data_IF_844958592103
#
_entry.id   IF_844958592103
#
_cell.length_a   1.000
_cell.length_b   1.000
_cell.length_c   1.000
_cell.angle_alpha   90.00
_cell.angle_beta   90.00
_cell.angle_gamma   90.00
#
_symmetry.space_group_name_H-M   'P 1'
#
loop_
_entity.id
_entity.type
_entity.pdbx_description
1 polymer ?
#
# COMPACT_ATOMS: atom_id res chain seq x y z
N UNK A 1 66.17 -50.08 17.72
CA UNK A 1 66.52 -49.79 16.56
C UNK A 1 67.16 -48.47 15.81
N UNK A 2 68.56 -48.40 16.50
CA UNK A 2 69.55 -47.82 15.55
C UNK A 2 69.06 -46.73 14.35
N UNK A 3 70.32 -45.79 13.95
CA UNK A 3 71.33 -45.89 14.31
C UNK A 3 72.28 -44.26 13.17
N UNK A 4 72.73 -43.31 13.93
CA UNK A 4 73.66 -42.49 13.30
C UNK A 4 73.67 -42.12 12.00
N UNK A 5 73.99 -40.88 11.41
CA UNK A 5 75.48 -39.83 11.98
C UNK A 5 74.86 -38.61 10.82
N UNK A 6 74.81 -37.43 11.05
CA UNK A 6 76.15 -36.52 11.24
C UNK A 6 76.95 -36.26 9.88
N UNK A 7 77.36 -34.99 9.83
CA UNK A 7 78.79 -34.60 9.69
C UNK A 7 78.50 -33.75 7.78
N UNK A 8 78.41 -32.26 8.52
CA UNK A 8 79.84 -31.18 7.94
C UNK A 8 79.28 -31.21 6.00
N UNK A 9 79.91 -29.81 5.86
CA UNK A 9 80.22 -28.95 6.42
C UNK A 9 80.79 -27.66 5.00
N UNK A 10 80.67 -26.48 5.78
CA UNK A 10 81.44 -25.00 4.80
C UNK A 10 81.54 -24.95 3.88
N UNK A 11 81.57 -23.84 3.31
CA UNK A 11 82.60 -23.01 2.73
C UNK A 11 81.59 -21.65 2.08
N UNK A 12 82.82 -20.44 2.08
CA UNK A 12 82.98 -18.96 2.37
C UNK A 12 82.42 -18.46 1.05
N UNK A 13 82.49 -17.14 1.20
CA UNK A 13 82.80 -16.00 0.25
C UNK A 13 81.79 -15.45 -1.12
N UNK A 14 81.67 -14.25 -0.80
CA UNK A 14 82.25 -12.94 -1.69
C UNK A 14 82.00 -12.74 -3.31
N UNK A 15 81.24 -11.50 -3.33
CA UNK A 15 82.26 -11.10 -4.38
C UNK A 15 81.51 -11.34 -5.96
N UNK A 16 81.25 -10.04 -6.25
CA UNK A 16 81.19 -9.22 -7.79
C UNK A 16 80.55 -9.57 -8.86
N UNK A 17 79.74 -8.29 -9.45
CA UNK A 17 79.43 -7.73 -10.58
C UNK A 17 79.70 -8.53 -11.69
N UNK A 18 78.22 -8.05 -12.96
CA UNK A 18 78.52 -7.19 -13.98
C UNK A 18 77.18 -7.20 -14.51
N UNK A 19 76.84 -6.03 -15.25
CA UNK A 19 75.76 -5.54 -15.90
C UNK A 19 75.38 -5.58 -17.10
N UNK A 20 74.36 -6.32 -17.71
CA UNK A 20 73.79 -6.79 -18.73
C UNK A 20 72.40 -5.90 -18.73
N UNK A 21 72.26 -4.74 -20.41
CA UNK A 21 71.83 -4.36 -20.93
C UNK A 21 70.77 -4.74 -21.21
N UNK A 22 69.32 -4.07 -20.79
CA UNK A 22 67.78 -4.04 -21.50
C UNK A 22 67.55 -3.47 -22.47
N UNK A 23 67.62 -3.81 -23.82
CA UNK A 23 66.74 -3.61 -24.76
C UNK A 23 65.42 -3.04 -24.80
N UNK A 24 65.15 -1.74 -24.83
CA UNK A 24 63.95 -0.99 -25.05
C UNK A 24 62.79 -1.72 -26.11
N UNK A 25 62.33 -2.50 -25.76
CA UNK A 25 61.14 -2.69 -26.77
C UNK A 25 59.61 -1.69 -26.83
N UNK A 26 59.74 -0.23 -28.10
CA UNK A 26 58.46 0.40 -27.85
C UNK A 26 57.79 -0.18 -28.36
N UNK A 27 56.18 0.12 -27.63
CA UNK A 27 55.35 -0.46 -27.43
C UNK A 27 54.25 0.83 -28.11
N UNK A 28 53.38 0.76 -29.15
CA UNK A 28 52.70 2.51 -29.27
C UNK A 28 51.45 2.35 -28.37
N UNK A 29 51.55 3.55 -27.52
CA UNK A 29 50.54 4.06 -26.89
C UNK A 29 48.98 4.34 -27.65
N UNK A 30 48.14 3.46 -27.38
CA UNK A 30 46.82 4.10 -27.54
C UNK A 30 46.35 4.63 -26.52
N UNK A 31 45.68 5.93 -27.22
CA UNK A 31 45.31 7.11 -26.03
C UNK A 31 43.88 6.17 -25.63
N UNK A 32 43.72 6.19 -24.24
CA UNK A 32 42.95 5.54 -23.29
C UNK A 32 41.70 6.91 -23.22
N UNK A 33 40.58 6.65 -24.32
CA UNK A 33 39.42 8.00 -24.08
C UNK A 33 38.80 8.24 -22.67
N UNK A 34 39.18 8.94 -21.93
CA UNK A 34 38.58 9.16 -20.72
C UNK A 34 37.26 8.90 -20.95
N UNK A 35 36.62 7.58 -20.17
CA UNK A 35 35.48 7.86 -19.81
C UNK A 35 35.22 8.43 -18.63
N UNK A 36 34.46 9.75 -18.92
CA UNK A 36 34.11 10.73 -17.91
C UNK A 36 32.27 9.57 -17.18
N UNK A 37 32.54 9.45 -15.77
CA UNK A 37 31.69 9.02 -14.99
C UNK A 37 30.50 9.98 -14.63
N UNK A 38 29.50 9.20 -15.43
CA UNK A 38 28.15 10.24 -14.74
C UNK A 38 28.50 10.22 -13.25
N UNK A 39 27.41 11.93 -12.95
CA UNK A 39 27.33 11.44 -11.33
C UNK A 39 26.38 11.00 -11.18
N UNK A 40 26.65 10.25 -9.58
CA UNK A 40 25.49 9.54 -9.02
C UNK A 40 24.35 10.28 -8.68
N UNK A 41 23.22 9.65 -10.07
CA UNK A 41 21.72 10.05 -9.74
C UNK A 41 21.17 10.26 -8.66
N UNK A 42 20.79 11.07 -8.56
CA UNK A 42 19.69 11.51 -7.21
C UNK A 42 19.03 10.27 -6.33
N UNK A 43 19.09 10.58 -5.09
CA UNK A 43 18.52 9.13 -4.32
C UNK A 43 17.24 9.41 -4.97
N UNK A 44 16.65 7.68 -5.16
CA UNK A 44 15.18 6.98 -5.30
C UNK A 44 14.52 7.69 -4.18
N UNK A 45 13.79 8.41 -4.16
CA UNK A 45 13.11 8.28 -2.86
C UNK A 45 12.05 7.49 -2.85
N UNK A 46 12.37 5.93 -2.08
CA UNK A 46 11.78 4.71 -1.82
C UNK A 46 10.34 4.96 -0.80
N UNK A 47 9.18 4.37 -1.22
CA UNK A 47 8.22 4.69 -0.72
C UNK A 47 7.71 4.04 -0.40
N UNK A 48 7.21 3.73 1.67
CA UNK A 48 7.27 2.27 2.29
C UNK A 48 5.54 1.87 1.96
N UNK A 49 5.50 1.15 1.64
CA UNK A 49 4.08 0.71 0.98
C UNK A 49 3.34 -0.21 2.49
N UNK A 50 2.44 -0.50 2.89
CA UNK A 50 1.90 -1.53 3.64
C UNK A 50 0.78 -1.70 3.17
N UNK A 51 1.08 -3.30 2.98
CA UNK A 51 -0.35 -3.91 1.98
C UNK A 51 -1.05 -4.19 3.17
N UNK A 52 -2.07 -3.70 4.07
CA UNK A 52 -3.08 -4.59 4.30
C UNK A 52 -4.48 -5.72 3.69
N UNK A 53 -4.17 -6.76 4.04
CA UNK A 53 -5.35 -8.01 4.00
C UNK A 53 -6.06 -8.84 4.45
N UNK A 54 -7.07 -8.39 4.86
CA UNK A 54 -7.58 -9.04 5.61
C UNK A 54 -8.37 -10.20 4.79
N UNK A 55 -8.76 -11.26 5.96
CA UNK A 55 -9.64 -12.66 5.81
C UNK A 55 -7.69 -13.39 5.29
N UNK A 56 -8.44 -14.50 5.56
CA UNK A 56 -7.62 -15.71 5.20
C UNK A 56 -8.08 -16.85 3.74
N UNK A 57 -9.23 -16.38 3.52
CA UNK A 57 -9.36 -17.28 2.40
C UNK A 57 -9.44 -15.92 1.02
N UNK A 58 -8.67 -16.63 0.11
CA UNK A 58 -8.34 -15.46 -1.23
C UNK A 58 -8.64 -16.98 -2.53
N UNK A 59 -9.35 -16.17 -3.78
CA UNK A 59 -9.34 -16.72 -4.60
C UNK A 59 -8.26 -16.97 -5.36
N UNK A 60 -8.31 -17.72 -6.24
CA UNK A 60 -6.91 -17.89 -7.12
C UNK A 60 -7.17 -16.89 -8.51
N UNK A 61 -8.23 -16.34 -8.15
CA UNK A 61 -8.13 -14.90 -9.20
C UNK A 61 -7.44 -13.64 -8.52
N UNK A 62 -7.50 -13.70 -7.15
CA UNK A 62 -6.91 -12.54 -6.29
C UNK A 62 -5.20 -13.42 -6.07
N UNK A 63 -4.61 -14.70 -5.79
CA UNK A 63 -3.77 -15.00 -5.86
C UNK A 63 -3.07 -14.78 -6.92
N UNK A 64 -3.57 -14.93 -8.43
CA UNK A 64 -2.76 -14.30 -9.69
C UNK A 64 -2.59 -12.67 -9.66
N UNK A 65 -4.18 -12.13 -9.40
CA UNK A 65 -3.51 -10.92 -9.40
C UNK A 65 -2.05 -10.12 -8.23
N UNK A 66 -2.34 -10.62 -7.51
CA UNK A 66 -1.18 -10.42 -6.27
C UNK A 66 -0.18 -10.75 -6.75
N UNK A 67 -0.03 -12.04 -6.96
CA UNK A 67 1.88 -12.57 -7.49
C UNK A 67 2.31 -11.50 -8.68
N UNK A 68 1.34 -11.11 -10.00
CA UNK A 68 1.85 -10.54 -11.14
C UNK A 68 1.87 -9.06 -10.33
N UNK A 69 1.49 -8.33 -9.49
CA UNK A 69 1.46 -7.16 -8.92
C UNK A 69 2.27 -7.07 -8.21
N UNK A 70 3.17 -8.02 -7.14
CA UNK A 70 3.78 -7.81 -6.69
C UNK A 70 5.34 -7.93 -7.32
N UNK A 71 5.34 -8.57 -8.60
CA UNK A 71 6.60 -8.87 -9.09
C UNK A 71 6.42 -7.73 -9.61
N UNK A 72 5.53 -7.19 -10.57
CA UNK A 72 5.53 -5.79 -11.24
C UNK A 72 6.06 -4.41 -10.20
N UNK A 73 6.04 -4.91 -9.11
CA UNK A 73 6.10 -3.86 -7.72
C UNK A 73 7.24 -3.38 -7.66
N UNK A 74 8.30 -4.94 -7.38
CA UNK A 74 9.75 -4.93 -7.50
C UNK A 74 10.35 -4.60 -8.76
N UNK A 75 10.17 -4.88 -9.29
CA UNK A 75 10.58 -4.25 -10.73
C UNK A 75 10.48 -2.69 -10.81
N UNK A 76 9.87 -1.87 -10.49
CA UNK A 76 9.89 -0.54 -10.56
C UNK A 76 10.72 0.04 -9.69
N UNK A 77 11.61 -0.47 -8.86
CA UNK A 77 12.19 0.07 -7.87
C UNK A 77 11.85 1.23 -6.69
N UNK A 78 10.94 1.50 -7.17
CA UNK A 78 10.11 2.88 -6.31
C UNK A 78 9.44 2.53 -5.55
N UNK A 79 9.43 1.38 -4.79
CA UNK A 79 8.31 1.10 -3.52
C UNK A 79 9.38 0.11 -2.13
N UNK A 80 9.36 0.10 -1.23
CA UNK A 80 9.47 -0.61 -0.03
C UNK A 80 8.20 -1.58 0.32
N UNK A 81 7.93 -2.51 0.70
CA UNK A 81 6.98 -3.61 0.16
C UNK A 81 6.44 -3.92 1.88
N UNK A 82 5.79 -3.91 2.75
CA UNK A 82 5.48 -4.88 4.05
C UNK A 82 3.84 -5.16 3.95
N UNK A 83 3.59 -6.29 4.17
CA UNK A 83 2.94 -7.15 3.59
C UNK A 83 2.25 -7.49 5.36
N UNK A 84 1.18 -6.90 5.66
CA UNK A 84 0.23 -7.16 6.81
C UNK A 84 -0.94 -7.93 6.79
N UNK A 85 -1.33 -9.05 6.93
CA UNK A 85 -2.27 -9.69 7.05
C UNK A 85 -3.02 -10.13 8.07
N UNK A 86 -4.04 -10.15 8.22
CA UNK A 86 -5.33 -10.59 9.58
C UNK A 86 -6.45 -11.22 9.60
N UNK A 87 -7.17 -11.90 10.01
CA UNK A 87 -8.25 -12.74 10.51
C UNK A 87 -8.82 -12.78 11.31
N UNK A 88 -10.31 -12.89 11.52
CA UNK A 88 -11.20 -12.65 12.19
C UNK A 88 -12.38 -12.88 12.11
N UNK A 89 -13.75 -12.97 13.21
CA UNK A 89 -15.01 -12.85 12.75
C UNK A 89 -15.76 -11.42 13.45
N UNK A 90 -14.86 -10.84 13.42
CA UNK A 90 -14.77 -9.22 13.54
C UNK A 90 -14.38 -8.39 13.19
N UNK A 91 -14.78 -7.71 11.73
CA UNK A 91 -14.01 -7.38 10.92
C UNK A 91 -13.24 -5.63 11.21
N UNK A 92 -13.88 -4.88 12.09
CA UNK A 92 -13.19 -4.27 13.74
C UNK A 92 -11.82 -4.10 13.70
N UNK A 93 -11.94 -5.25 14.36
CA UNK A 93 -10.32 -5.91 14.84
C UNK A 93 -9.58 -6.54 13.77
N UNK A 94 -10.32 -6.95 12.75
CA UNK A 94 -9.18 -7.45 11.92
C UNK A 94 -8.49 -6.00 10.94
N UNK A 95 -9.29 -5.26 10.68
CA UNK A 95 -9.32 -4.04 10.45
C UNK A 95 -7.63 -3.64 11.04
N UNK A 96 -8.11 -3.18 12.61
CA UNK A 96 -7.06 -2.60 13.56
C UNK A 96 -5.81 -3.42 13.35
N UNK A 97 -5.55 -4.88 13.55
CA UNK A 97 -4.95 -6.17 13.33
C UNK A 97 -4.34 -5.46 12.21
N UNK A 98 -4.24 -5.41 10.82
CA UNK A 98 -3.78 -5.04 9.70
C UNK A 98 -2.94 -3.44 9.86
N UNK A 99 -3.14 -2.50 10.87
CA UNK A 99 -2.42 -1.78 11.33
C UNK A 99 -1.09 -2.06 12.34
N UNK A 100 -1.53 -3.48 12.60
CA UNK A 100 -0.15 -4.37 13.88
C UNK A 100 -0.50 -3.44 14.93
N UNK A 101 -1.72 -2.63 15.45
CA UNK A 101 -2.25 -2.28 16.75
C UNK A 101 -2.54 -3.77 17.61
N UNK A 102 -2.22 -3.28 19.26
CA UNK A 102 -2.29 -4.61 20.02
C UNK A 102 -3.09 -3.81 21.39
N UNK A 103 -4.16 -4.38 21.76
CA UNK A 103 -5.17 -3.93 23.25
C UNK A 103 -4.62 -3.74 24.32
N UNK A 104 -3.55 -4.39 24.49
CA UNK A 104 -2.82 -3.96 25.90
C UNK A 104 -1.64 -3.08 25.54
N UNK A 105 -1.65 -2.11 24.38
CA UNK A 105 -0.64 -0.65 24.29
C UNK A 105 -1.66 0.41 24.58
N UNK A 106 -2.60 -0.27 24.90
CA UNK A 106 -3.70 1.20 25.69
C UNK A 106 -3.92 2.02 24.31
N UNK A 107 -4.54 3.13 24.85
CA UNK A 107 -5.23 4.36 23.90
C UNK A 107 -4.56 5.43 22.94
N UNK A 108 -3.39 5.12 23.36
CA UNK A 108 -1.99 6.16 22.74
C UNK A 108 -1.57 5.52 21.38
N UNK A 109 -2.28 4.39 20.94
CA UNK A 109 -1.27 3.80 20.00
C UNK A 109 -1.49 4.47 18.81
N UNK A 110 -0.05 4.21 18.41
CA UNK A 110 0.07 4.34 16.19
C UNK A 110 -0.39 3.32 15.62
N UNK A 111 -0.42 3.24 14.46
CA UNK A 111 -0.47 2.28 13.47
C UNK A 111 1.94 1.57 13.14
N UNK A 112 1.54 0.40 13.38
CA UNK A 112 2.69 -0.20 13.64
C UNK A 112 3.61 -0.21 14.81
N UNK A 113 3.30 0.40 15.85
CA UNK A 113 3.74 1.43 17.13
C UNK A 113 4.61 2.26 16.76
N UNK A 114 4.45 3.14 15.60
CA UNK A 114 4.72 4.45 14.97
C UNK A 114 5.95 4.01 14.22
N UNK A 115 6.41 3.02 13.74
CA UNK A 115 7.52 2.29 12.73
C UNK A 115 7.06 2.96 11.45
N UNK A 116 7.93 3.97 10.83
CA UNK A 116 7.55 4.52 9.51
C UNK A 116 6.91 3.43 8.29
N UNK A 117 5.89 4.40 7.53
CA UNK A 117 5.28 4.09 6.63
C UNK A 117 4.94 5.41 6.08
N UNK A 118 4.75 5.27 4.51
CA UNK A 118 3.91 6.43 3.37
C UNK A 118 2.27 6.41 3.57
N UNK A 119 2.46 4.69 2.86
CA UNK A 119 0.98 4.95 2.48
C UNK A 119 0.51 3.23 2.80
N UNK A 120 -0.38 3.33 3.58
CA UNK A 120 -1.17 1.84 3.54
C UNK A 120 -2.59 1.51 3.07
N UNK A 121 -2.08 0.58 2.38
CA UNK A 121 -3.40 -0.07 1.16
C UNK A 121 -3.96 -0.75 1.92
N UNK A 122 -5.17 -0.94 1.61
CA UNK A 122 -6.30 -2.22 2.01
C UNK A 122 -6.55 -2.72 0.83
N UNK A 123 -6.72 -3.95 0.45
CA UNK A 123 -7.02 -5.37 -0.40
C UNK A 123 -8.16 -6.19 -0.24
N UNK A 124 -9.14 -6.07 -0.20
CA UNK A 124 -10.16 -7.20 0.30
C UNK A 124 -9.78 -8.51 -0.67
N UNK A 125 -9.76 -9.54 0.44
CA UNK A 125 -9.80 -10.61 -0.21
C UNK A 125 -10.66 -10.98 -1.78
N UNK A 126 -11.78 -10.75 -1.89
CA UNK A 126 -12.82 -11.45 -2.99
C UNK A 126 -12.51 -10.25 -4.04
N UNK A 127 -11.69 -9.19 -3.50
CA UNK A 127 -11.17 -8.08 -4.95
C UNK A 127 -10.01 -8.64 -6.14
N UNK A 128 -10.35 -8.42 -6.84
CA UNK A 128 -9.56 -8.87 -8.19
C UNK A 128 -9.15 -7.14 -9.20
N UNK A 129 -7.47 -7.14 -8.96
CA UNK A 129 -7.02 -6.32 -9.76
C UNK A 129 -5.77 -6.50 -10.70
N UNK A 130 -5.48 -5.66 -10.87
CA UNK A 130 -4.36 -5.23 -11.80
C UNK A 130 -2.78 -4.73 -11.28
N UNK A 131 -1.64 -4.92 -11.80
CA UNK A 131 -0.74 -4.11 -11.42
C UNK A 131 -0.94 -2.61 -11.63
N UNK A 132 -1.41 -2.32 -12.91
CA UNK A 132 -1.78 -0.60 -13.36
C UNK A 132 -2.70 -0.28 -12.38
N UNK A 133 -3.76 -0.95 -11.68
CA UNK A 133 -4.89 -0.10 -10.76
C UNK A 133 -4.00 0.05 -9.24
N UNK A 134 -3.21 -0.91 -8.80
CA UNK A 134 -2.48 -0.72 -7.73
C UNK A 134 -1.32 0.48 -7.67
N UNK A 135 -0.49 0.64 -9.01
CA UNK A 135 0.40 1.90 -9.02
C UNK A 135 -0.19 3.01 -9.14
N UNK A 136 -1.53 2.92 -9.90
CA UNK A 136 -2.64 4.19 -9.93
C UNK A 136 -3.36 4.43 -8.66
N UNK A 137 -3.31 3.46 -7.80
CA UNK A 137 -3.87 4.03 -6.49
C UNK A 137 -2.67 4.50 -5.88
N UNK A 138 -1.28 4.12 -5.84
CA UNK A 138 -0.49 4.69 -4.82
C UNK A 138 0.11 6.10 -5.54
N UNK A 139 -0.12 6.20 -6.72
CA UNK A 139 0.58 7.54 -7.37
C UNK A 139 -0.74 8.92 -7.04
N UNK A 140 -1.83 8.20 -7.10
CA UNK A 140 -2.80 9.15 -6.86
C UNK A 140 -2.68 9.45 -4.84
N UNK A 141 -2.19 9.00 -4.31
CA UNK A 141 -1.43 9.34 -3.39
C UNK A 141 -0.92 10.90 -2.73
N UNK A 142 0.05 10.67 -3.81
CA UNK A 142 0.50 11.81 -4.12
C UNK A 142 -0.32 13.43 -4.47
N UNK A 143 -1.31 13.06 -4.96
CA UNK A 143 -2.34 14.04 -5.11
C UNK A 143 -3.30 14.35 -3.75
N UNK A 144 -3.43 13.13 -3.24
CA UNK A 144 -4.54 13.21 -2.60
C UNK A 144 -4.13 12.15 -0.82
N UNK A 145 -4.57 12.42 0.20
CA UNK A 145 -3.58 11.68 1.29
C UNK A 145 -4.99 10.57 1.23
N UNK A 146 -6.27 10.60 0.76
CA UNK A 146 -7.11 8.92 1.05
C UNK A 146 -7.70 9.03 -0.11
N UNK A 147 -7.54 7.81 -0.69
CA UNK A 147 -7.96 7.64 -2.19
C UNK A 147 -8.54 6.37 -2.27
N UNK A 148 -9.58 5.88 -3.03
CA UNK A 148 -10.10 4.59 -2.70
C UNK A 148 -10.40 4.37 -4.38
N UNK A 149 -10.46 2.84 -5.11
CA UNK A 149 -11.01 2.30 -6.50
C UNK A 149 -12.45 2.24 -5.88
N UNK A 150 -12.90 2.04 -7.20
CA UNK A 150 -14.27 1.47 -7.79
C UNK A 150 -14.69 0.14 -8.22
N UNK A 151 -15.74 -0.25 -6.98
CA UNK A 151 -15.87 -2.16 -7.47
C UNK A 151 -17.85 -1.93 -7.21
N UNK A 152 -18.01 -2.71 -7.45
CA UNK A 152 -19.89 -3.00 -7.78
C UNK A 152 -20.53 -3.68 -6.37
N UNK A 153 -21.55 -3.64 -6.02
CA UNK A 153 -22.10 -3.86 -4.91
C UNK A 153 -22.35 -5.34 -5.98
N UNK A 154 -23.22 -6.36 -4.60
CA UNK A 154 -23.40 -7.59 -5.01
C UNK A 154 -25.34 -7.13 -5.66
N UNK A 155 -25.58 -6.08 -5.75
CA UNK A 155 -26.95 -5.61 -6.55
C UNK A 155 -26.23 -5.57 -8.17
N UNK A 156 -25.07 -5.23 -8.20
CA UNK A 156 -24.47 -5.48 -9.50
C UNK A 156 -25.28 -4.04 -10.13
N UNK A 157 -25.64 -2.82 -9.40
CA UNK A 157 -26.04 -1.80 -9.86
C UNK A 157 -25.30 -0.40 -9.58
N UNK A 158 -25.10 -0.97 -8.12
CA UNK A 158 -24.36 0.38 -7.44
C UNK A 158 -22.64 0.40 -6.86
N UNK A 159 -21.99 1.40 -6.68
CA UNK A 159 -20.06 1.19 -6.47
C UNK A 159 -20.74 1.22 -5.42
N UNK A 160 -19.53 0.82 -4.48
CA UNK A 160 -19.78 0.73 -3.01
C UNK A 160 -19.13 2.37 -2.38
N UNK A 161 -19.56 3.24 -2.80
CA UNK A 161 -19.24 4.59 -2.09
C UNK A 161 -20.60 5.20 -2.26
N UNK A 162 -20.83 6.57 -1.20
CA UNK A 162 -21.75 7.51 -1.08
C UNK A 162 -21.10 9.16 -1.34
N UNK A 163 -21.52 9.53 -1.86
CA UNK A 163 -21.42 11.36 -1.74
C UNK A 163 -21.84 11.85 -0.52
N UNK A 164 -23.05 11.74 -0.65
CA UNK A 164 -23.20 12.71 0.74
C UNK A 164 -23.91 12.09 1.41
N UNK A 165 -23.77 12.76 3.09
CA UNK A 165 -24.74 11.84 3.92
C UNK A 165 -25.86 12.77 4.44
N UNK A 166 -26.64 12.14 3.61
CA UNK A 166 -28.20 12.56 3.61
C UNK A 166 -28.98 11.80 4.21
N UNK A 167 -29.45 12.13 5.28
CA UNK A 167 -30.45 11.49 6.45
C UNK A 167 -31.64 11.89 6.44
N UNK A 168 -31.91 12.75 5.24
CA UNK A 168 -33.44 12.48 4.65
C UNK A 168 -33.27 11.08 3.67
N UNK A 169 -32.65 10.46 2.75
CA UNK A 169 -32.58 9.71 2.37
C UNK A 169 -32.71 8.30 3.34
N UNK A 170 -31.79 8.11 4.21
CA UNK A 170 -31.75 7.41 4.86
C UNK A 170 -33.03 7.14 6.25
N UNK A 171 -33.76 7.89 6.19
CA UNK A 171 -34.77 7.78 7.07
C UNK A 171 -35.80 7.33 6.08
N UNK A 172 -35.96 7.69 4.88
CA UNK A 172 -36.69 7.08 4.01
C UNK A 172 -36.23 5.70 3.14
N UNK A 173 -35.31 5.70 3.41
CA UNK A 173 -34.82 4.07 2.67
C UNK A 173 -34.13 2.82 3.60
N UNK A 174 -33.32 3.24 4.75
CA UNK A 174 -32.52 2.71 6.11
C UNK A 174 -31.48 2.19 5.41
N UNK A 175 -30.20 3.50 4.30
CA UNK A 175 -29.18 3.07 3.79
C UNK A 175 -29.09 4.74 3.24
N UNK A 176 -27.78 5.02 3.21
CA UNK A 176 -27.12 5.81 2.37
C UNK A 176 -27.27 5.88 0.65
N UNK A 177 -27.31 6.83 0.18
CA UNK A 177 -27.49 6.84 -1.38
C UNK A 177 -25.93 6.45 -1.46
N UNK A 178 -25.98 5.07 -2.55
CA UNK A 178 -24.64 4.50 -3.25
C UNK A 178 -24.59 4.88 -4.96
N UNK A 179 -23.47 5.41 -4.99
CA UNK A 179 -23.48 5.77 -6.67
C UNK A 179 -24.00 5.12 -7.77
N UNK A 180 -24.66 5.88 -8.81
CA UNK A 180 -24.46 4.32 -10.01
C UNK A 180 -23.86 5.01 -10.69
N UNK A 181 -23.37 4.04 -11.98
CA UNK A 181 -22.15 3.96 -13.04
C UNK A 181 -22.37 5.48 -13.71
N UNK A 182 -23.70 5.66 -13.76
CA UNK A 182 -24.80 6.50 -14.69
C UNK A 182 -24.33 8.12 -14.27
N UNK A 183 -24.01 8.23 -13.00
CA UNK A 183 -23.65 9.41 -11.87
C UNK A 183 -22.40 9.65 -12.44
N UNK A 184 -21.07 8.55 -12.12
CA UNK A 184 -19.77 8.85 -11.98
C UNK A 184 -19.42 9.34 -13.73
N UNK A 185 -20.21 8.40 -14.93
CA UNK A 185 -19.81 8.85 -16.54
C UNK A 185 -20.46 10.97 -16.45
N UNK A 186 -21.65 10.94 -15.58
CA UNK A 186 -22.12 12.39 -15.55
C UNK A 186 -20.91 13.26 -15.15
N UNK A 187 -20.75 13.21 -13.79
CA UNK A 187 -19.30 13.60 -12.65
C UNK A 187 -18.27 13.91 -14.03
N UNK A 188 -17.66 12.72 -14.56
CA UNK A 188 -16.40 13.00 -15.20
C UNK A 188 -16.48 13.36 -16.67
N UNK A 189 -18.17 13.96 -17.40
CA UNK A 189 -18.66 14.76 -18.31
C UNK A 189 -18.22 16.02 -18.11
N UNK A 190 -18.91 16.75 -16.97
CA UNK A 190 -19.11 17.48 -16.56
C UNK A 190 -18.03 18.49 -15.78
N UNK A 191 -17.10 17.39 -15.03
CA UNK A 191 -15.52 18.33 -14.35
C UNK A 191 -14.75 17.61 -15.03
N UNK A 192 -14.56 16.89 -16.07
CA UNK A 192 -13.31 16.80 -16.91
C UNK A 192 -12.62 16.09 -15.61
N UNK A 193 -12.31 15.84 -14.60
CA UNK A 193 -12.18 15.14 -13.32
C UNK A 193 -12.38 13.78 -12.84
N UNK A 194 -10.74 13.22 -12.66
CA UNK A 194 -10.90 11.70 -12.42
C UNK A 194 -11.08 11.50 -10.93
N UNK A 195 -11.09 12.56 -10.04
CA UNK A 195 -11.27 12.05 -8.63
C UNK A 195 -12.38 12.63 -8.41
N UNK A 196 -13.59 11.50 -7.76
CA UNK A 196 -14.69 12.19 -7.04
C UNK A 196 -15.13 11.99 -5.16
N UNK A 197 -14.86 13.04 -5.17
CA UNK A 197 -15.30 13.25 -3.74
C UNK A 197 -16.28 12.64 -2.91
N UNK A 198 -16.26 11.73 -2.19
CA UNK A 198 -17.31 11.03 -1.51
C UNK A 198 -17.24 11.00 0.13
N UNK A 199 -18.30 11.33 0.87
CA UNK A 199 -18.15 11.00 2.62
C UNK A 199 -17.96 9.59 2.97
N UNK A 200 -18.13 8.53 1.76
CA UNK A 200 -17.82 7.53 2.66
C UNK A 200 -17.78 7.01 1.00
N UNK A 201 -16.20 5.65 1.22
CA UNK A 201 -16.09 4.64 0.42
C UNK A 201 -15.67 3.38 1.06
N UNK A 202 -16.37 2.38 0.58
CA UNK A 202 -15.79 0.93 0.89
C UNK A 202 -14.25 0.14 1.01
N UNK A 203 -14.07 -0.34 1.90
CA UNK A 203 -12.50 -0.73 2.56
C UNK A 203 -12.22 -1.20 1.64
N UNK A 204 -12.07 -2.24 0.75
CA UNK A 204 -12.25 -3.03 -0.33
C UNK A 204 -10.84 -2.92 -1.31
N UNK A 205 -10.71 -1.69 -1.61
CA UNK A 205 -9.34 -0.90 -2.28
C UNK A 205 -9.52 0.40 -2.00
N UNK A 206 -8.76 0.61 -1.15
CA UNK A 206 -8.38 2.50 -0.40
C UNK A 206 -7.07 2.09 -0.35
N UNK A 207 -5.99 3.66 -0.72
CA UNK A 207 -4.86 4.06 0.10
C UNK A 207 -5.10 4.58 0.92
N UNK A 208 -4.62 4.96 2.07
CA UNK A 208 -4.44 5.56 2.92
C UNK A 208 -2.88 6.44 3.46
N UNK A 209 -2.77 7.46 3.42
CA UNK A 209 -1.32 8.06 3.54
C UNK A 209 -1.20 8.35 5.65
N UNK A 210 0.14 8.17 5.92
CA UNK A 210 0.35 7.94 7.29
C UNK A 210 -0.07 9.19 7.61
N UNK A 211 -0.07 10.38 7.31
CA UNK A 211 -0.71 11.59 8.18
C UNK A 211 -2.17 11.61 8.40
N UNK A 212 -3.25 10.58 7.96
CA UNK A 212 -4.26 10.90 8.39
C UNK A 212 -4.64 10.23 9.13
N UNK A 213 -3.80 8.80 9.62
CA UNK A 213 -3.95 7.85 10.81
C UNK A 213 -3.55 8.92 12.67
N UNK A 214 -1.56 9.59 11.65
CA UNK A 214 -1.39 10.49 13.01
C UNK A 214 -2.45 11.88 13.80
N UNK A 215 -3.71 11.96 12.93
CA UNK A 215 -4.78 12.74 13.24
C UNK A 215 -6.08 12.27 13.50
N UNK A 216 -6.28 10.71 13.55
CA UNK A 216 -7.13 10.17 13.96
C UNK A 216 -6.71 9.56 15.09
N UNK A 217 -7.48 9.26 15.94
CA UNK A 217 -7.90 8.85 17.90
C UNK A 217 -8.16 7.58 17.19
N UNK A 218 -6.90 6.45 17.82
CA UNK A 218 -7.67 4.82 17.94
C UNK A 218 -8.72 4.95 19.07
N UNK A 219 -9.52 4.35 18.66
CA UNK A 219 -9.65 2.83 17.95
C UNK A 219 -9.97 3.55 16.61
N UNK A 220 -9.46 2.81 15.60
CA UNK A 220 -9.59 3.93 13.83
C UNK A 220 -10.85 3.91 13.49
N UNK A 221 -11.43 2.40 13.71
CA UNK A 221 -12.25 1.39 12.87
C UNK A 221 -13.81 1.20 13.66
N UNK A 222 -14.02 2.50 14.51
CA UNK A 222 -15.00 2.09 15.78
C UNK A 222 -15.77 3.42 15.45
N UNK A 223 -17.19 3.66 15.76
CA UNK A 223 -17.63 4.92 16.15
C UNK A 223 -19.27 4.49 17.01
N UNK A 224 -19.45 5.87 17.89
CA UNK A 224 -20.95 6.01 18.29
C UNK A 224 -21.72 5.56 17.52
N UNK A 225 -22.65 4.88 18.46
CA UNK A 225 -24.28 4.06 17.81
C UNK A 225 -24.86 6.11 17.17
N UNK A 226 -25.02 5.51 16.07
CA UNK A 226 -26.21 6.80 15.01
C UNK A 226 -27.22 6.93 15.92
N UNK A 227 -27.90 8.02 15.87
CA UNK A 227 -29.12 8.03 16.82
C UNK A 227 -29.81 9.04 15.78
N UNK A 228 -30.80 8.65 15.01
CA UNK A 228 -31.59 9.65 14.14
C UNK A 228 -33.42 9.66 14.44
N UNK A 229 -33.73 10.68 14.51
CA UNK A 229 -34.84 11.13 14.63
C UNK A 229 -35.68 11.63 13.96
N UNK A 230 -36.70 10.29 13.37
CA UNK A 230 -37.64 10.98 12.50
C UNK A 230 -38.71 12.01 12.84
N UNK A 231 -39.58 12.79 11.71
CA UNK A 231 -40.51 13.60 11.71
C UNK A 231 -41.62 13.45 12.74
N UNK A 232 -42.10 11.64 12.53
CA UNK A 232 -42.91 11.10 13.98
C UNK A 232 -42.44 10.72 14.74
N UNK A 233 -41.14 11.01 15.05
CA UNK A 233 -40.37 11.07 16.69
C UNK A 233 -39.96 9.86 16.76
N UNK A 234 -40.19 8.65 15.91
CA UNK A 234 -39.90 7.42 15.92
C UNK A 234 -37.71 7.54 16.38
N UNK A 235 -36.83 7.43 16.78
CA UNK A 235 -35.79 7.26 17.34
C UNK A 235 -34.86 5.95 16.78
N UNK A 236 -34.53 6.04 15.37
CA UNK A 236 -33.51 4.90 14.75
C UNK A 236 -32.62 4.90 15.65
N UNK A 237 -31.32 3.51 15.64
CA UNK A 237 -30.19 3.67 16.13
C UNK A 237 -29.61 2.31 15.54
N UNK A 238 -28.70 3.29 14.79
CA UNK A 238 -27.92 2.18 14.16
C UNK A 238 -26.26 1.99 14.26
N UNK A 239 -25.87 0.84 14.24
CA UNK A 239 -24.30 0.35 14.04
C UNK A 239 -23.63 0.65 13.06
N UNK A 240 -22.95 1.29 12.55
CA UNK A 240 -21.93 1.87 11.46
C UNK A 240 -21.29 0.44 11.18
N UNK A 241 -20.80 -0.06 9.92
CA UNK A 241 -19.78 -0.57 9.46
C UNK A 241 -18.22 0.07 9.78
N UNK A 242 -17.16 -0.89 9.75
CA UNK A 242 -15.81 -0.72 10.34
C UNK A 242 -15.67 0.51 9.50
N UNK A 243 -15.82 0.50 7.73
CA UNK A 243 -15.34 1.35 6.73
C UNK A 243 -15.98 2.98 7.09
N UNK A 244 -17.59 2.80 7.03
CA UNK A 244 -18.14 3.81 7.54
C UNK A 244 -17.93 4.77 8.52
N UNK A 245 -17.83 4.22 10.11
CA UNK A 245 -16.52 4.11 11.09
C UNK A 245 -15.74 4.88 10.84
N UNK A 246 -14.60 4.35 9.84
CA UNK A 246 -13.37 4.99 9.68
C UNK A 246 -13.60 6.18 9.15
N UNK A 247 -14.14 5.99 7.81
CA UNK A 247 -14.69 7.64 6.59
C UNK A 247 -15.25 8.22 7.40
N UNK A 248 -15.88 8.16 8.19
CA UNK A 248 -16.37 9.36 9.26
C UNK A 248 -15.24 10.12 9.73
N UNK A 249 -14.48 9.71 10.69
CA UNK A 249 -12.86 9.75 11.44
C UNK A 249 -12.33 10.28 10.59
N UNK A 250 -11.98 10.02 9.47
CA UNK A 250 -11.29 10.45 8.20
C UNK A 250 -11.92 11.98 8.12
N UNK A 251 -13.36 12.32 8.03
CA UNK A 251 -13.57 13.52 7.14
C UNK A 251 -13.75 14.20 8.61
N UNK A 252 -13.83 13.79 9.86
CA UNK A 252 -14.08 14.62 11.59
C UNK A 252 -12.18 15.26 11.35
N UNK A 253 -11.60 14.26 10.74
CA UNK A 253 -9.79 15.04 10.59
C UNK A 253 -9.91 15.59 10.06
N UNK A 254 -10.55 16.27 8.96
CA UNK A 254 -10.56 17.21 8.26
C UNK A 254 -10.08 16.68 6.50
N UNK A 255 -9.65 15.22 6.33
CA UNK A 255 -8.99 15.01 5.32
C UNK A 255 -10.94 14.51 4.06
N UNK A 256 -10.59 14.81 3.38
CA UNK A 256 -11.13 14.42 1.87
C UNK A 256 -11.14 13.36 1.59
N UNK A 257 -12.00 12.16 0.84
CA UNK A 257 -12.09 10.88 0.72
C UNK A 257 -12.02 10.98 -0.84
N UNK A 258 -11.43 10.74 -1.78
CA UNK A 258 -11.19 10.92 -3.45
C UNK A 258 -11.57 9.22 -3.85
N UNK A 259 -12.39 8.89 -4.32
CA UNK A 259 -12.73 7.40 -5.50
C UNK A 259 -12.05 8.32 -6.76
N UNK A 260 -10.98 7.54 -6.91
CA UNK A 260 -10.54 7.67 -8.59
C UNK A 260 -11.26 7.05 -9.50
N UNK A 261 -12.07 7.54 -10.45
CA UNK A 261 -12.86 7.16 -11.10
C UNK A 261 -12.39 6.26 -12.21
N UNK A 262 -10.73 6.43 -12.32
CA UNK A 262 -10.20 5.63 -13.61
C UNK A 262 -9.44 4.16 -12.97
N UNK A 263 -9.75 3.92 -11.49
CA UNK A 263 -9.39 2.81 -11.08
C UNK A 263 -11.09 2.00 -10.83
N UNK A 264 -11.13 0.47 -11.24
CA UNK A 264 -12.22 -0.07 -11.68
C UNK A 264 -11.98 -1.05 -11.08
N UNK A 265 -11.87 -1.81 -10.01
CA UNK A 265 -11.56 -3.54 -9.59
C UNK A 265 -12.62 -4.65 -9.71
N UNK A 266 -12.61 -5.61 -9.80
CA UNK A 266 -13.28 -6.44 -9.67
C UNK A 266 -14.14 -6.92 -8.23
N UNK A 267 -15.53 -7.33 -8.37
CA UNK A 267 -15.37 -8.01 -6.74
C UNK A 267 -16.48 -9.39 -7.17
N UNK A 268 -15.39 -10.55 -6.18
CA UNK A 268 -16.22 -11.70 -6.32
C UNK A 268 -17.23 -11.85 -5.39
N UNK A 269 -18.75 -12.44 -5.90
CA UNK A 269 -19.53 -12.70 -4.95
C UNK A 269 -20.13 -14.31 -5.61
N UNK A 270 -19.67 -14.86 -4.33
CA UNK A 270 -20.36 -16.62 -4.61
C UNK A 270 -21.42 -16.32 -5.06
N UNK A 271 -22.04 -17.64 -5.71
CA UNK A 271 -22.97 -18.00 -6.30
C UNK A 271 -23.16 -19.55 -5.74
N UNK A 272 -23.84 -20.34 -4.52
CA UNK A 272 -24.24 -21.25 -4.11
C UNK A 272 -24.96 -21.87 -5.38
N UNK A 273 -24.56 -23.17 -5.67
CA UNK A 273 -25.45 -23.65 -6.52
C UNK A 273 -25.78 -25.59 -5.41
#
# INVERSE_FOLDING_TARGET
MTTTTDDNAIIDASTASTASETATVNVPVVDAAATTAAAPAPPVNIKKIVFALPGDNFSSKFLISWTATLGKLWETRKYDIMLSPATGSFVPFVRMATLGLDVLRGQEQKPFDGQPFDVWITIDSDIVFTFEQVEKLIESTDEHPVVAGMYRMSDLVNYAFVKDWDETYFKANGTFQFIKPEEVETWKKETEFKYYPVVYSGMGFMAVRKEVFDKIKYPYFDSEIATITTEDGKVIRDICSEDVSFCKKITQAGYQIMVNTDIRVGHIKPLII
#
